data_IF_468827442431
#
_entry.id   IF_468827442431
#
_cell.length_a   1.000
_cell.length_b   1.000
_cell.length_c   1.000
_cell.angle_alpha   90.00
_cell.angle_beta   90.00
_cell.angle_gamma   90.00
#
_symmetry.space_group_name_H-M   'P 1'
#
loop_
_entity.id
_entity.type
_entity.pdbx_description
1 polymer ?
#
# COMPACT_ATOMS: atom_id res chain seq x y z
N UNK A 1 32.90 -10.80 -5.20
CA UNK A 1 32.44 -10.07 -6.65
C UNK A 1 30.78 -10.63 -6.67
N UNK A 2 30.81 -12.02 -6.89
CA UNK A 2 29.76 -12.79 -6.57
C UNK A 2 28.56 -12.73 -5.33
N UNK A 3 29.22 -12.12 -4.34
CA UNK A 3 28.19 -12.37 -3.25
C UNK A 3 27.31 -11.05 -3.14
N UNK A 4 28.33 -10.07 -3.78
CA UNK A 4 27.09 -8.57 -4.22
C UNK A 4 25.89 -8.31 -4.85
N UNK A 5 26.81 -8.91 -5.78
CA UNK A 5 25.61 -9.36 -7.12
C UNK A 5 24.06 -10.61 -6.83
N UNK A 6 24.63 -11.01 -5.98
CA UNK A 6 22.99 -11.69 -5.06
C UNK A 6 22.49 -10.92 -4.15
N UNK A 7 22.75 -10.30 -3.69
CA UNK A 7 22.30 -8.89 -2.91
C UNK A 7 22.12 -8.17 -3.45
N UNK A 8 22.60 -7.98 -5.05
CA UNK A 8 21.80 -7.04 -5.57
C UNK A 8 20.04 -7.30 -5.86
N UNK A 9 20.64 -8.82 -6.83
CA UNK A 9 19.20 -9.41 -6.84
C UNK A 9 18.31 -9.35 -5.96
N UNK A 10 18.53 -10.14 -4.58
CA UNK A 10 17.63 -10.01 -3.85
C UNK A 10 16.62 -8.88 -3.10
N UNK A 11 17.16 -7.56 -3.03
CA UNK A 11 16.88 -6.20 -3.06
C UNK A 11 16.14 -5.92 -4.37
N UNK A 12 16.47 -6.22 -5.41
CA UNK A 12 15.56 -5.56 -6.28
C UNK A 12 14.13 -6.50 -6.59
N UNK A 13 14.55 -7.64 -6.00
CA UNK A 13 13.02 -8.39 -6.26
C UNK A 13 12.11 -8.75 -5.01
N UNK A 14 12.93 -7.84 -3.96
CA UNK A 14 12.05 -8.23 -2.63
C UNK A 14 10.90 -6.67 -2.59
N UNK A 15 11.70 -5.59 -3.23
CA UNK A 15 11.11 -4.23 -3.02
C UNK A 15 9.86 -4.83 -4.00
N UNK A 16 9.56 -4.70 -5.39
CA UNK A 16 8.55 -4.60 -6.43
C UNK A 16 7.62 -6.06 -5.42
N UNK A 17 7.69 -6.96 -4.79
CA UNK A 17 7.17 -7.56 -4.21
C UNK A 17 6.42 -7.20 -3.15
N UNK A 18 7.22 -6.77 -2.56
CA UNK A 18 6.43 -5.54 -1.45
C UNK A 18 5.19 -4.96 -1.50
N UNK A 19 5.58 -4.13 -2.64
CA UNK A 19 5.06 -2.74 -3.07
C UNK A 19 3.28 -3.58 -3.69
N UNK A 20 3.95 -4.61 -4.29
CA UNK A 20 2.21 -4.81 -4.68
C UNK A 20 1.08 -5.68 -3.85
N UNK A 21 1.78 -6.00 -2.49
CA UNK A 21 1.29 -7.31 -1.50
C UNK A 21 0.43 -6.08 -0.58
N UNK A 22 1.01 -4.24 -0.62
CA UNK A 22 0.54 -3.29 -0.38
C UNK A 22 -1.24 -2.78 -0.52
N UNK A 23 -0.18 -2.98 -1.91
CA UNK A 23 -1.90 -2.47 -3.08
C UNK A 23 -2.73 -3.19 -3.00
N UNK A 24 -2.48 -3.84 -2.80
CA UNK A 24 -3.57 -5.66 -2.92
C UNK A 24 -4.03 -5.42 -1.58
N UNK A 25 -3.55 -5.44 -0.54
CA UNK A 25 -3.89 -5.47 0.40
C UNK A 25 -5.05 -3.83 1.14
N UNK A 26 -4.68 -2.78 0.37
CA UNK A 26 -5.71 -2.12 0.33
C UNK A 26 -6.73 -1.73 -0.15
N UNK A 27 -6.60 -2.31 -1.81
CA UNK A 27 -7.70 -2.57 -2.75
C UNK A 27 -8.88 -3.98 -2.00
N UNK A 28 -8.11 -5.17 -0.85
CA UNK A 28 -9.01 -6.03 -0.70
C UNK A 28 -10.18 -5.04 0.57
N UNK A 29 -9.20 -4.16 1.11
CA UNK A 29 -10.27 -3.56 2.15
C UNK A 29 -11.37 -2.31 1.57
N UNK A 30 -11.59 -2.58 0.07
CA UNK A 30 -12.24 -1.64 -0.49
C UNK A 30 -11.52 0.10 -0.65
N UNK A 31 -10.33 -0.27 0.18
CA UNK A 31 -9.52 1.27 0.35
C UNK A 31 -8.75 1.81 -1.47
N UNK A 32 -8.81 3.22 -1.22
CA UNK A 32 -8.03 3.73 -3.16
C UNK A 32 -6.99 3.67 -1.86
N UNK A 33 -5.55 3.76 -2.84
CA UNK A 33 -4.30 4.60 -2.80
C UNK A 33 -3.85 6.01 -3.07
N UNK A 34 -3.90 6.52 -2.63
CA UNK A 34 -3.35 8.07 -3.18
C UNK A 34 -2.53 8.89 -2.36
N UNK A 35 -1.73 9.80 -2.90
CA UNK A 35 -1.07 10.63 -2.44
C UNK A 35 -1.92 11.20 -0.82
N UNK A 36 -3.19 11.66 -1.51
CA UNK A 36 -3.69 12.29 0.26
C UNK A 36 -5.55 11.66 0.27
N UNK A 37 -5.33 11.60 1.42
CA UNK A 37 -7.33 11.20 1.28
C UNK A 37 -7.89 12.31 1.68
N UNK A 38 -9.15 12.07 1.70
CA UNK A 38 -9.79 13.30 1.25
C UNK A 38 -10.82 13.58 2.11
N UNK A 39 -11.77 14.15 3.05
CA UNK A 39 -12.46 14.75 3.75
C UNK A 39 -13.42 13.22 4.82
N UNK A 40 -13.76 12.98 3.49
CA UNK A 40 -14.73 11.77 3.94
C UNK A 40 -13.80 10.04 3.72
N UNK A 41 -13.00 9.99 3.97
CA UNK A 41 -11.89 8.75 3.68
C UNK A 41 -10.93 8.75 5.19
N UNK A 42 -10.93 7.87 5.73
CA UNK A 42 -9.83 7.80 6.86
C UNK A 42 -8.35 6.78 6.36
N UNK A 43 -7.35 7.40 6.78
CA UNK A 43 -6.20 6.38 6.14
C UNK A 43 -5.58 5.39 7.35
N UNK A 44 -5.89 4.56 6.89
CA UNK A 44 -5.51 3.00 7.72
C UNK A 44 -5.08 2.09 7.29
N UNK A 45 -3.61 2.83 6.49
CA UNK A 45 -2.61 2.43 6.29
C UNK A 45 -1.53 3.00 5.15
N UNK A 46 -0.50 2.48 4.05
CA UNK A 46 0.12 2.60 3.14
C UNK A 46 0.02 1.90 1.70
N UNK A 47 0.26 2.54 0.80
CA UNK A 47 0.31 1.76 -0.58
C UNK A 47 1.87 1.66 -0.88
N UNK A 48 1.79 1.51 -2.30
CA UNK A 48 3.61 1.32 -2.82
C UNK A 48 3.82 3.19 -3.22
N UNK A 49 4.78 3.32 -2.76
CA UNK A 49 5.79 4.81 -3.39
C UNK A 49 5.55 5.52 -1.58
N UNK A 50 5.12 5.02 -1.35
CA UNK A 50 4.63 5.76 0.36
C UNK A 50 3.26 6.60 0.25
N UNK A 51 2.65 6.28 -0.40
CA UNK A 51 1.16 6.72 -0.79
C UNK A 51 0.42 6.08 0.36
N UNK A 52 -0.74 6.72 0.40
CA UNK A 52 -2.09 6.28 1.79
C UNK A 52 -3.18 5.62 1.38
N UNK A 53 -3.08 4.65 2.07
CA UNK A 53 -4.52 4.15 1.35
C UNK A 53 -5.76 4.58 2.27
N UNK A 54 -6.48 5.09 1.44
CA UNK A 54 -7.53 6.05 2.28
C UNK A 54 -8.89 4.66 2.04
N UNK A 55 -9.49 4.95 3.29
CA UNK A 55 -10.80 3.96 2.83
C UNK A 55 -12.30 4.87 3.44
N UNK A 56 -13.08 4.67 3.11
CA UNK A 56 -14.43 5.51 2.20
C UNK A 56 -14.67 5.32 4.28
N UNK A 57 -14.70 6.48 4.94
CA UNK A 57 -16.27 6.32 6.12
C UNK A 57 -16.95 5.61 6.05
N UNK A 58 -17.97 5.18 6.50
CA UNK A 58 -19.18 4.63 6.68
C UNK A 58 -19.86 6.03 7.02
N UNK A 59 -21.22 6.19 6.83
CA UNK A 59 -21.87 7.33 7.15
C UNK A 59 -22.30 6.09 8.95
N UNK A 60 -22.26 6.84 10.09
CA UNK A 60 -22.38 6.11 10.94
C UNK A 60 -23.84 5.77 11.95
N UNK A 61 -24.47 5.71 10.56
CA UNK A 61 -26.28 5.13 10.47
C UNK A 61 -26.01 3.74 9.46
N UNK A 62 -24.98 3.60 8.65
CA UNK A 62 -24.90 2.01 9.25
C UNK A 62 -24.98 0.55 10.03
N UNK A 63 -26.12 -0.10 10.15
CA UNK A 63 -26.41 -0.76 11.49
C UNK A 63 -25.99 -2.55 10.54
#
# INVERSE_FOLDING_TARGET
MRTLLFLFVLLFFLGPAMNKFLDEKCIRLDGRCSADCKKNEELVGLCHKAQKCCLLLEPCWQK
#
